data_IF_888124161839
#
_entry.id   IF_888124161839
#
_cell.length_a   1.000
_cell.length_b   1.000
_cell.length_c   1.000
_cell.angle_alpha   90.00
_cell.angle_beta   90.00
_cell.angle_gamma   90.00
#
_symmetry.space_group_name_H-M   'P 1'
#
loop_
_entity.id
_entity.type
_entity.pdbx_description
1 polymer ?
#
# COMPACT_ATOMS: atom_id res chain seq x y z
N UNK A 1 7.16 4.09 55.47
CA UNK A 1 7.94 4.33 54.33
C UNK A 1 6.85 4.98 53.24
N UNK A 2 6.58 6.18 53.01
CA UNK A 2 5.37 6.82 51.81
C UNK A 2 6.21 6.59 50.66
N UNK A 3 5.89 5.64 49.55
CA UNK A 3 6.20 5.63 48.24
C UNK A 3 5.75 6.96 47.91
N UNK A 4 6.44 7.87 47.32
CA UNK A 4 6.31 8.70 46.10
C UNK A 4 6.09 7.78 44.87
N UNK A 5 5.33 7.92 44.19
CA UNK A 5 4.57 7.36 43.34
C UNK A 5 4.97 8.63 42.00
N UNK A 6 6.16 9.36 41.77
CA UNK A 6 6.21 10.18 40.62
C UNK A 6 5.40 9.83 39.79
N UNK A 7 4.53 10.70 39.23
CA UNK A 7 3.43 10.04 37.56
C UNK A 7 4.37 10.18 36.69
N UNK A 8 4.81 9.44 35.96
CA UNK A 8 5.02 9.47 34.71
C UNK A 8 4.45 9.93 33.94
N UNK A 9 4.85 10.84 33.26
CA UNK A 9 4.17 11.79 32.34
C UNK A 9 3.66 11.27 31.01
N UNK A 10 4.33 10.25 31.15
CA UNK A 10 3.86 9.23 29.92
C UNK A 10 2.64 8.36 30.38
N UNK A 11 1.41 9.04 29.97
CA UNK A 11 0.17 8.38 30.04
C UNK A 11 -0.58 7.60 28.23
N UNK A 12 -0.03 6.17 28.93
CA UNK A 12 -0.53 5.00 27.62
C UNK A 12 -2.24 5.76 26.83
N UNK A 13 -2.00 6.17 25.55
CA UNK A 13 -3.27 6.29 24.86
C UNK A 13 -4.01 4.97 25.23
N UNK A 14 -5.40 5.46 25.56
CA UNK A 14 -6.13 4.15 25.46
C UNK A 14 -6.02 3.36 24.08
N UNK A 15 -6.42 1.95 24.20
CA UNK A 15 -5.94 0.84 23.18
C UNK A 15 -7.44 1.50 21.54
N UNK A 16 -6.82 1.97 20.55
CA UNK A 16 -7.66 2.06 19.80
C UNK A 16 -8.40 1.35 19.43
N UNK A 17 -9.69 1.80 19.14
CA UNK A 17 -11.12 1.03 18.38
C UNK A 17 -10.51 0.58 17.56
N UNK A 18 -11.40 -1.20 17.16
CA UNK A 18 -10.72 -1.82 15.98
C UNK A 18 -11.63 -1.11 14.86
N UNK A 19 -12.49 -0.55 14.79
CA UNK A 19 -12.84 0.23 14.24
C UNK A 19 -13.93 1.77 14.13
N UNK A 20 -13.42 2.92 13.98
CA UNK A 20 -14.82 3.77 13.96
C UNK A 20 -16.37 3.98 13.42
N UNK A 21 -17.40 3.51 13.89
CA UNK A 21 -18.54 3.58 12.63
C UNK A 21 -19.11 4.51 11.49
N UNK A 22 -18.39 5.82 12.08
CA UNK A 22 -18.26 7.23 11.62
C UNK A 22 -17.37 7.02 10.47
N UNK A 23 -16.65 6.26 10.55
CA UNK A 23 -15.61 5.90 9.09
C UNK A 23 -16.65 5.88 7.80
N UNK A 24 -17.40 4.59 8.16
CA UNK A 24 -18.39 4.04 6.63
C UNK A 24 -19.02 4.40 6.37
N UNK A 25 -19.97 6.10 7.43
CA UNK A 25 -20.21 7.03 6.53
C UNK A 25 -19.56 8.46 5.86
N UNK A 26 -17.94 7.88 5.52
CA UNK A 26 -17.09 8.87 5.64
C UNK A 26 -17.25 8.84 3.79
N UNK A 27 -17.14 10.24 3.42
CA UNK A 27 -16.72 10.65 1.63
C UNK A 27 -15.24 9.96 1.49
N UNK A 28 -14.45 10.54 2.64
CA UNK A 28 -13.16 10.26 2.35
C UNK A 28 -12.28 8.45 2.45
N UNK A 29 -13.59 7.69 3.19
CA UNK A 29 -13.53 6.73 3.13
C UNK A 29 -13.36 5.56 2.08
N UNK A 30 -14.68 6.12 1.12
CA UNK A 30 -15.21 5.16 0.33
C UNK A 30 -13.69 5.58 -1.24
N UNK A 31 -13.79 6.94 -0.86
CA UNK A 31 -12.28 7.59 -1.62
C UNK A 31 -10.74 6.83 -1.49
N UNK A 32 -10.72 6.21 -0.34
CA UNK A 32 -9.89 5.63 -0.07
C UNK A 32 -9.61 4.67 -0.53
N UNK A 33 -10.67 3.82 -0.26
CA UNK A 33 -11.03 2.04 -0.81
C UNK A 33 -11.48 1.50 -1.98
N UNK A 34 -11.53 3.11 -3.14
CA UNK A 34 -11.46 2.95 -4.82
C UNK A 34 -10.18 3.52 -5.26
N UNK A 35 -9.49 4.45 -4.68
CA UNK A 35 -7.71 4.56 -5.06
C UNK A 35 -6.82 3.03 -4.76
N UNK A 36 -7.46 2.59 -3.58
CA UNK A 36 -6.10 1.09 -3.40
C UNK A 36 -6.59 0.19 -4.29
N UNK A 37 -8.21 -0.26 -4.46
CA UNK A 37 -8.77 -1.26 -5.45
C UNK A 37 -7.85 -0.76 -7.04
N UNK A 38 -8.08 0.46 -7.33
CA UNK A 38 -7.90 0.93 -8.80
C UNK A 38 -6.03 0.94 -8.41
N UNK A 39 -5.45 0.97 -7.89
CA UNK A 39 -4.16 1.12 -7.35
C UNK A 39 -3.51 -0.39 -7.77
N UNK A 40 -3.88 -1.10 -6.99
CA UNK A 40 -3.56 -2.55 -6.52
C UNK A 40 -4.33 -2.97 -8.51
N UNK A 41 -5.12 -2.87 -9.08
CA UNK A 41 -5.69 -3.73 -10.63
C UNK A 41 -4.71 -2.56 -11.13
N UNK A 42 -4.09 -1.58 -11.38
CA UNK A 42 -3.03 -1.51 -12.23
C UNK A 42 -1.56 -2.01 -12.22
N UNK A 43 -1.09 -1.78 -10.56
CA UNK A 43 -0.52 -2.67 -10.54
C UNK A 43 -0.38 -4.19 -10.74
N UNK A 44 -1.04 -4.75 -10.54
CA UNK A 44 -1.20 -6.37 -11.14
C UNK A 44 -1.06 -6.28 -12.23
N UNK A 45 -2.38 -5.51 -13.41
CA UNK A 45 -2.05 -5.79 -14.55
C UNK A 45 -0.63 -5.15 -15.42
N UNK A 46 -0.09 -3.83 -14.92
CA UNK A 46 1.22 -3.74 -15.46
C UNK A 46 2.43 -4.55 -15.43
N UNK A 47 2.72 -5.10 -14.31
CA UNK A 47 3.54 -5.94 -13.60
C UNK A 47 3.36 -7.40 -14.70
N UNK A 48 2.14 -8.21 -13.92
CA UNK A 48 1.72 -9.37 -14.69
C UNK A 48 2.15 -9.19 -16.02
N UNK A 49 1.36 -8.51 -16.88
CA UNK A 49 1.25 -7.92 -18.30
C UNK A 49 2.87 -7.62 -18.77
N UNK A 50 3.37 -7.25 -18.17
CA UNK A 50 4.99 -7.53 -18.05
C UNK A 50 5.86 -8.85 -18.53
N UNK A 51 5.46 -9.63 -17.12
CA UNK A 51 5.80 -10.89 -16.77
C UNK A 51 5.61 -11.79 -17.89
N UNK A 52 4.31 -11.69 -18.59
CA UNK A 52 3.77 -12.35 -19.55
C UNK A 52 4.30 -11.91 -20.65
N UNK A 53 4.42 -10.86 -20.86
CA UNK A 53 5.24 -10.41 -22.49
C UNK A 53 6.36 -11.09 -22.69
N UNK A 54 7.40 -10.85 -21.23
CA UNK A 54 8.47 -11.74 -21.64
C UNK A 54 8.59 -13.15 -21.64
N UNK A 55 7.99 -13.86 -20.93
CA UNK A 55 7.63 -15.04 -20.86
C UNK A 55 6.99 -15.86 -22.12
N UNK A 56 6.17 -15.66 -22.91
CA UNK A 56 6.33 -15.40 -23.83
C UNK A 56 6.50 -15.63 -25.40
N UNK A 57 7.78 -14.51 -25.65
CA UNK A 57 8.73 -14.25 -26.54
C UNK A 57 9.42 -15.26 -26.74
N UNK A 58 9.84 -15.94 -27.92
CA UNK A 58 10.66 -16.62 -28.54
C UNK A 58 12.21 -16.15 -28.48
N UNK A 59 12.60 -15.19 -27.61
CA UNK A 59 13.70 -14.42 -27.26
C UNK A 59 13.62 -13.39 -26.63
N UNK A 60 14.50 -14.07 -25.00
CA UNK A 60 14.35 -12.83 -24.22
C UNK A 60 15.48 -11.75 -23.77
N UNK A 61 16.15 -11.49 -25.45
CA UNK A 61 17.01 -10.38 -25.64
C UNK A 61 16.22 -9.68 -26.39
N UNK A 62 14.77 -9.70 -27.09
CA UNK A 62 14.08 -8.90 -27.86
C UNK A 62 12.89 -8.61 -26.82
N UNK A 63 13.13 -8.32 -24.99
CA UNK A 63 12.21 -8.46 -24.32
C UNK A 63 12.52 -7.37 -23.40
N UNK A 64 12.33 -6.83 -22.59
CA UNK A 64 12.39 -5.86 -21.30
C UNK A 64 13.22 -6.75 -20.24
N UNK A 65 13.05 -8.26 -20.89
CA UNK A 65 14.17 -8.84 -19.76
C UNK A 65 13.48 -9.20 -18.32
N UNK A 66 14.84 -10.22 -17.50
CA UNK A 66 14.38 -9.42 -15.87
C UNK A 66 14.36 -8.48 -15.65
N UNK A 67 15.39 -7.76 -15.75
CA UNK A 67 15.50 -6.52 -15.47
C UNK A 67 14.76 -5.33 -15.32
N UNK A 68 13.92 -5.33 -16.97
CA UNK A 68 12.68 -4.80 -17.31
C UNK A 68 11.38 -5.03 -16.36
N UNK A 69 11.41 -6.48 -15.94
CA UNK A 69 10.19 -7.18 -14.81
C UNK A 69 10.54 -6.07 -13.51
N UNK A 70 11.90 -6.13 -12.97
CA UNK A 70 12.10 -5.98 -11.93
C UNK A 70 11.99 -4.07 -11.87
N UNK A 71 12.31 -3.42 -13.04
CA UNK A 71 11.99 -2.02 -12.79
C UNK A 71 10.23 -1.80 -13.13
N UNK A 72 9.58 -3.10 -13.65
CA UNK A 72 7.76 -2.67 -13.83
C UNK A 72 7.48 -2.63 -12.40
N UNK A 73 7.47 -3.71 -11.63
CA UNK A 73 7.51 -3.80 -9.97
C UNK A 73 7.49 -2.44 -8.69
N UNK A 74 8.95 -2.03 -9.13
CA UNK A 74 9.46 -1.15 -8.36
C UNK A 74 9.04 0.26 -9.11
N UNK A 75 9.04 0.66 -9.97
CA UNK A 75 8.66 1.76 -10.55
C UNK A 75 6.80 2.01 -10.90
N UNK A 76 6.18 0.97 -10.24
CA UNK A 76 4.20 0.78 -10.53
C UNK A 76 4.55 1.10 -9.32
N UNK A 77 4.98 0.64 -7.82
CA UNK A 77 4.99 0.77 -6.50
C UNK A 77 5.06 2.35 -6.30
N UNK A 78 6.63 3.34 -6.78
CA UNK A 78 7.11 4.38 -6.70
C UNK A 78 6.02 5.15 -6.91
N UNK A 79 5.48 4.87 -8.34
CA UNK A 79 4.30 5.60 -9.34
C UNK A 79 2.99 5.95 -8.51
N UNK A 80 2.26 4.40 -8.16
CA UNK A 80 1.34 4.30 -7.50
C UNK A 80 1.11 4.99 -6.48
N UNK A 81 2.34 4.87 -5.15
CA UNK A 81 2.06 5.27 -3.38
C UNK A 81 2.27 6.92 -3.92
N UNK A 82 3.16 7.46 -4.52
CA UNK A 82 3.20 8.94 -5.19
C UNK A 82 1.47 9.73 -5.10
N UNK A 83 0.73 9.23 -6.29
CA UNK A 83 -0.48 9.20 -6.52
C UNK A 83 -1.75 8.62 -5.61
N UNK A 84 -1.51 8.11 -5.07
CA UNK A 84 -2.10 7.49 -3.62
C UNK A 84 -2.39 8.01 -2.33
N UNK A 85 -1.00 8.63 -2.22
CA UNK A 85 -0.65 8.90 -0.55
C UNK A 85 -1.90 10.12 0.03
N UNK A 86 -2.00 10.97 -0.86
CA UNK A 86 -2.53 12.09 -0.53
C UNK A 86 -4.11 11.74 -0.11
N UNK A 87 -4.16 10.30 -0.80
CA UNK A 87 -6.03 9.54 -0.85
C UNK A 87 -6.25 9.14 -0.01
N UNK A 88 -5.47 8.06 -0.31
CA UNK A 88 -5.95 6.21 0.82
C UNK A 88 -4.51 6.67 1.65
N UNK A 89 -3.43 6.74 1.71
CA UNK A 89 -1.90 6.56 2.56
C UNK A 89 -1.67 5.50 1.66
N UNK A 90 -1.76 5.11 0.29
CA UNK A 90 -0.90 4.49 -0.74
C UNK A 90 -0.24 3.35 -0.39
N UNK A 91 -0.93 2.40 0.02
CA UNK A 91 -0.71 1.22 0.75
C UNK A 91 -0.24 -0.10 -0.54
N UNK A 92 -1.27 -0.17 -1.35
CA UNK A 92 -1.56 -0.96 -2.78
C UNK A 92 -1.31 -2.31 -2.17
N UNK A 93 -0.83 -2.94 -0.35
CA UNK A 93 -0.46 -3.98 -0.73
C UNK A 93 -1.03 -4.40 0.57
N UNK A 94 -1.79 -5.22 1.42
CA UNK A 94 -2.30 -5.77 2.49
C UNK A 94 -1.41 -5.65 3.75
N UNK A 95 -0.37 -6.48 2.99
CA UNK A 95 1.07 -6.20 4.30
C UNK A 95 1.70 -5.19 5.09
N UNK A 96 1.33 -4.15 4.05
CA UNK A 96 1.73 -2.82 4.51
C UNK A 96 0.62 -1.88 5.22
N UNK A 97 -0.89 -2.70 5.11
CA UNK A 97 -1.92 -2.40 5.67
C UNK A 97 -1.93 -2.86 7.13
N UNK A 98 -1.50 -3.97 7.39
CA UNK A 98 -1.52 -4.41 8.45
C UNK A 98 -0.14 -4.14 9.17
N UNK A 99 1.25 -4.05 8.78
CA UNK A 99 2.18 -4.17 9.48
C UNK A 99 2.58 -2.25 9.90
#
# INVERSE_FOLDING_TARGET
AQSHDDGKDYKEPPPAPLFEPSELTSWSFYRAGIAEFVATFLFLYITILTVMGVNKSDSKCKTVGIQGIAWSFGGMIFALVYCTAGISGGHINPAVTFG
#
